data_IF_985761006466
#
_entry.id   IF_985761006466
#
_cell.length_a   1.000
_cell.length_b   1.000
_cell.length_c   1.000
_cell.angle_alpha   90.00
_cell.angle_beta   90.00
_cell.angle_gamma   90.00
#
_symmetry.space_group_name_H-M   'P 1'
#
loop_
_entity.id
_entity.type
_entity.pdbx_description
1 polymer ?
#
# COMPACT_ATOMS: atom_id res chain seq x y z
N UNK A 1 -13.97 -6.27 -9.66
CA UNK A 1 -13.00 -6.26 -9.87
C UNK A 1 -12.39 -4.91 -9.69
N UNK A 2 -11.88 -4.47 -8.74
CA UNK A 2 -11.66 -2.91 -8.30
C UNK A 2 -11.01 -2.19 -10.25
N UNK A 3 -11.15 -1.03 -10.07
CA UNK A 3 -9.99 -0.64 -11.28
C UNK A 3 -8.62 0.01 -10.27
N UNK A 4 -7.51 -0.17 -11.19
CA UNK A 4 -6.08 0.58 -10.94
C UNK A 4 -6.37 1.54 -10.06
N UNK A 5 -7.01 2.46 -10.64
CA UNK A 5 -7.08 4.02 -9.76
C UNK A 5 -8.09 3.75 -9.12
N UNK A 6 -9.09 2.60 -8.68
CA UNK A 6 -9.92 2.55 -7.40
C UNK A 6 -8.71 2.22 -6.45
N UNK A 7 -8.03 1.36 -6.76
CA UNK A 7 -7.20 0.67 -5.74
C UNK A 7 -5.76 1.63 -5.14
N UNK A 8 -5.48 2.58 -6.20
CA UNK A 8 -4.85 3.46 -5.36
C UNK A 8 -5.56 4.65 -4.76
N UNK A 9 -6.58 4.98 -4.95
CA UNK A 9 -7.28 5.97 -4.39
C UNK A 9 -7.80 5.77 -2.89
N UNK A 10 -7.73 3.82 -2.30
CA UNK A 10 -8.06 3.35 -1.49
C UNK A 10 -7.37 3.33 -0.94
N UNK A 11 -6.06 3.06 -1.46
CA UNK A 11 -4.61 2.78 -0.61
C UNK A 11 -4.62 3.91 -0.18
N UNK A 12 -4.28 5.64 -0.75
CA UNK A 12 -4.10 7.18 -0.34
C UNK A 12 -4.97 6.73 0.73
N UNK A 13 -6.53 7.13 0.39
CA UNK A 13 -6.96 7.19 1.74
C UNK A 13 -7.19 6.59 3.36
N UNK A 14 -6.75 5.20 2.88
CA UNK A 14 -5.66 4.43 4.06
C UNK A 14 -4.70 5.13 4.80
N UNK A 15 -3.55 5.51 4.20
CA UNK A 15 -2.02 5.63 4.49
C UNK A 15 -2.90 7.37 4.95
N UNK A 16 -3.38 8.23 4.76
CA UNK A 16 -4.08 9.84 5.04
C UNK A 16 -4.30 9.17 6.83
N UNK A 17 -5.38 8.15 6.29
CA UNK A 17 -6.28 7.67 7.83
C UNK A 17 -5.53 7.63 8.56
N UNK A 18 -4.79 6.42 8.47
CA UNK A 18 -4.15 5.75 9.31
C UNK A 18 -2.85 6.24 9.96
N UNK A 19 -1.53 7.20 8.96
CA UNK A 19 -0.86 7.98 9.46
C UNK A 19 -0.95 8.93 10.85
N UNK A 20 -2.41 9.58 9.72
CA UNK A 20 -2.46 10.89 10.75
C UNK A 20 -1.44 12.11 10.62
N UNK A 21 -0.34 11.93 9.61
CA UNK A 21 0.75 12.40 9.50
C UNK A 21 0.90 13.55 8.17
N UNK A 22 0.23 12.89 7.26
CA UNK A 22 0.58 13.59 5.67
C UNK A 22 -1.67 14.06 5.45
N UNK A 23 -1.46 14.96 4.84
CA UNK A 23 -2.81 15.05 4.31
C UNK A 23 -2.61 14.50 2.80
N UNK A 24 -4.22 14.04 2.42
CA UNK A 24 -4.14 13.08 0.97
C UNK A 24 -3.39 14.49 0.35
N UNK A 25 -3.41 15.97 0.17
CA UNK A 25 -2.72 16.54 -1.41
C UNK A 25 -1.38 16.31 -0.84
N UNK A 26 -1.14 15.78 0.01
CA UNK A 26 0.36 15.87 0.17
C UNK A 26 1.11 14.93 0.07
N UNK A 27 0.29 13.02 -0.30
CA UNK A 27 0.78 12.33 -0.21
C UNK A 27 0.47 12.11 -2.16
N UNK A 28 2.00 11.80 -2.61
CA UNK A 28 1.89 11.23 -3.92
C UNK A 28 1.97 9.77 -4.12
N UNK A 29 1.67 8.90 -4.97
CA UNK A 29 1.86 7.95 -5.42
C UNK A 29 3.69 7.22 -5.30
N UNK A 30 4.47 8.10 -5.37
CA UNK A 30 5.50 7.78 -5.21
C UNK A 30 6.46 8.43 -4.15
N UNK A 31 5.68 8.70 -3.41
CA UNK A 31 6.19 9.58 -1.74
C UNK A 31 6.34 8.20 -1.34
N UNK A 32 7.73 8.21 -0.30
CA UNK A 32 8.36 7.02 0.57
C UNK A 32 7.79 6.78 2.03
N UNK A 33 6.65 5.95 1.99
CA UNK A 33 6.00 6.13 3.13
C UNK A 33 6.51 5.50 4.16
N UNK A 34 7.62 4.47 4.14
CA UNK A 34 8.34 4.11 5.20
C UNK A 34 9.45 4.54 5.61
N UNK A 35 10.57 5.46 4.75
CA UNK A 35 11.27 6.17 4.83
C UNK A 35 11.17 7.53 5.26
N UNK A 36 9.95 8.42 5.17
CA UNK A 36 9.17 9.32 5.40
C UNK A 36 8.61 9.25 6.85
N UNK A 37 8.97 7.88 7.16
CA UNK A 37 7.66 7.54 8.55
C UNK A 37 6.64 7.63 9.08
N UNK A 38 5.61 7.66 7.85
CA UNK A 38 4.33 8.27 7.67
C UNK A 38 3.66 7.07 7.89
N UNK A 39 3.81 5.39 7.46
CA UNK A 39 3.56 4.46 8.44
C UNK A 39 4.90 3.85 9.01
N UNK A 40 4.39 3.55 10.42
CA UNK A 40 5.05 2.66 11.07
C UNK A 40 5.02 1.30 10.98
N UNK A 41 5.74 0.23 11.70
CA UNK A 41 6.47 -1.03 11.52
C UNK A 41 4.94 -1.82 12.06
N UNK A 42 4.32 -0.99 13.04
CA UNK A 42 2.69 -2.08 13.56
C UNK A 42 1.74 -1.58 13.04
N UNK A 43 1.78 0.20 12.22
CA UNK A 43 0.29 -0.45 10.99
C UNK A 43 0.88 -0.78 9.94
N UNK A 44 2.02 -0.97 9.94
CA UNK A 44 2.47 -1.96 8.53
C UNK A 44 1.38 -3.04 8.60
N UNK A 45 1.79 -3.74 9.40
CA UNK A 45 0.82 -5.25 9.64
C UNK A 45 -0.51 -5.03 10.00
N UNK A 46 -1.01 -3.70 9.65
CA UNK A 46 -2.81 -3.49 9.84
C UNK A 46 -2.64 -3.12 7.70
N UNK A 47 -1.54 -2.57 7.43
CA UNK A 47 -1.84 -2.49 6.04
C UNK A 47 -1.62 -4.17 5.39
N UNK A 48 -0.97 -4.74 5.61
CA UNK A 48 -1.10 -5.96 4.94
C UNK A 48 -2.70 -6.74 5.04
N UNK A 49 -3.04 -6.70 6.24
CA UNK A 49 -4.34 -7.15 6.57
C UNK A 49 -5.67 -6.45 6.09
N UNK A 50 -4.69 -4.97 5.16
CA UNK A 50 -5.99 -4.31 4.41
C UNK A 50 -6.10 -4.49 2.86
N UNK A 51 -4.64 -4.98 3.01
CA UNK A 51 -4.11 -5.73 1.29
C UNK A 51 -4.95 -6.58 1.02
N UNK A 52 -5.09 -7.72 1.35
CA UNK A 52 -5.66 -9.31 1.98
C UNK A 52 -7.13 -8.80 1.20
N UNK A 53 -7.71 -8.23 2.16
CA UNK A 53 -9.17 -7.92 2.01
C UNK A 53 -9.39 -7.19 0.87
N UNK A 54 -8.50 -6.50 0.12
CA UNK A 54 -8.49 -5.58 -1.01
C UNK A 54 -8.48 -6.37 -2.35
N UNK A 55 -6.91 -7.32 -2.27
CA UNK A 55 -7.31 -8.12 -3.37
C UNK A 55 -8.15 -9.45 -3.18
N UNK A 56 -8.96 -9.95 -2.26
CA UNK A 56 -9.46 -11.27 -1.77
C UNK A 56 -8.54 -12.52 -1.84
N UNK A 57 -7.39 -12.19 -1.79
CA UNK A 57 -6.64 -13.54 -1.49
C UNK A 57 -5.64 -12.89 -0.45
N UNK A 58 -5.08 -14.22 0.65
CA UNK A 58 -3.48 -13.77 1.47
C UNK A 58 -2.37 -13.53 0.81
N UNK A 59 -1.85 -12.81 1.39
CA UNK A 59 -0.40 -12.30 0.97
C UNK A 59 0.05 -13.36 1.44
N UNK A 60 1.34 -13.62 0.48
CA UNK A 60 2.26 -14.84 0.43
C UNK A 60 3.11 -13.50 1.36
N UNK A 61 3.99 -14.49 2.60
CA UNK A 61 5.05 -14.05 3.01
C UNK A 61 6.27 -13.75 2.41
N UNK A 62 6.43 -14.55 1.26
CA UNK A 62 7.81 -14.97 0.55
C UNK A 62 7.76 -13.14 -0.20
N UNK A 63 6.75 -12.73 -0.41
CA UNK A 63 6.52 -11.65 -1.17
C UNK A 63 6.72 -10.24 -0.16
N UNK A 64 7.04 -10.50 0.73
CA UNK A 64 7.13 -9.48 2.03
C UNK A 64 8.76 -9.04 2.16
N UNK A 65 9.40 -8.56 0.60
CA UNK A 65 10.53 -8.40 1.23
C UNK A 65 10.96 -6.87 1.39
N UNK A 66 11.98 -6.46 1.81
CA UNK A 66 12.75 -5.10 1.82
C UNK A 66 12.14 -4.14 0.48
N UNK A 67 11.58 -2.76 0.98
CA UNK A 67 11.06 -2.40 -0.01
C UNK A 67 9.48 -2.21 -0.95
N UNK A 68 8.76 -3.24 -0.84
CA UNK A 68 7.72 -3.73 -1.04
C UNK A 68 6.43 -2.79 -0.59
N UNK A 69 6.72 -1.95 0.48
CA UNK A 69 5.56 -1.04 1.01
C UNK A 69 6.42 0.37 0.84
N UNK A 70 7.42 0.36 0.07
CA UNK A 70 7.63 1.92 -0.41
C UNK A 70 7.14 2.92 -0.26
N UNK A 71 5.99 2.64 -1.60
CA UNK A 71 5.29 3.47 -1.81
C UNK A 71 4.36 2.96 -2.71
N UNK A 72 3.10 3.62 -2.77
CA UNK A 72 1.61 3.39 -3.88
C UNK A 72 2.16 3.02 -4.99
N UNK A 73 2.89 3.43 -5.93
CA UNK A 73 2.96 2.26 -6.89
C UNK A 73 3.94 1.04 -6.59
N UNK A 74 4.69 1.09 -5.66
CA UNK A 74 5.74 -0.67 -5.28
C UNK A 74 4.21 -1.48 -4.85
N UNK A 75 3.56 -0.60 -4.39
CA UNK A 75 2.76 -1.83 -3.78
C UNK A 75 1.17 -2.20 -4.70
N UNK A 76 0.96 -1.27 -5.35
CA UNK A 76 0.01 -1.52 -6.55
C UNK A 76 0.58 -3.05 -7.53
N UNK A 77 2.07 -2.42 -7.55
CA UNK A 77 2.37 -3.40 -9.05
C UNK A 77 3.21 -4.86 -8.22
N UNK A 78 3.17 -4.89 -6.60
CA UNK A 78 3.56 -6.28 -6.13
C UNK A 78 2.58 -6.68 -5.82
N UNK A 79 1.06 -6.21 -5.35
CA UNK A 79 -0.24 -6.97 -4.80
C UNK A 79 -1.23 -7.27 -5.75
N UNK A 80 -1.34 -6.01 -7.04
CA UNK A 80 -2.46 -5.96 -7.63
C UNK A 80 -1.96 -6.41 -9.31
N UNK A 81 -0.65 -5.66 -9.58
CA UNK A 81 -0.62 -5.86 -11.27
C UNK A 81 -1.06 -7.21 -11.18
N UNK A 82 -1.47 -7.98 -12.53
CA UNK A 82 -1.06 -9.74 -12.78
C UNK A 82 0.00 -9.56 -13.10
N UNK A 83 0.85 -10.74 -12.85
CA UNK A 83 1.94 -11.39 -12.60
C UNK A 83 2.22 -11.76 -14.37
N UNK A 84 3.07 -10.60 -15.50
CA UNK A 84 2.67 -11.34 -16.56
C UNK A 84 3.52 -12.44 -16.80
N UNK A 85 2.88 -13.85 -16.87
CA UNK A 85 3.30 -14.93 -17.24
C UNK A 85 5.28 -14.87 -17.63
#
# INVERSE_FOLDING_TARGET
MKTESEIRQTLREWIVRTSGKIRAEELDDDTPIIERRIISSLQLTDLILMLERLSDSPIDIEMLKPGVFRDINTIYRNFFEPARA
#
